data_IF_726367976525
#
_entry.id   IF_726367976525
#
_cell.length_a   1.000
_cell.length_b   1.000
_cell.length_c   1.000
_cell.angle_alpha   90.00
_cell.angle_beta   90.00
_cell.angle_gamma   90.00
#
_symmetry.space_group_name_H-M   'P 1'
#
loop_
_entity.id
_entity.type
_entity.pdbx_description
1 polymer ?
#
# COMPACT_ATOMS: atom_id res chain seq x y z
N UNK A 1 -0.58 -28.78 73.63
CA UNK A 1 -1.18 -29.28 72.35
C UNK A 1 -1.57 -27.39 72.24
N UNK A 2 -0.84 -26.95 71.33
CA UNK A 2 -1.40 -25.99 71.05
C UNK A 2 -1.46 -25.62 69.82
N UNK A 3 -2.63 -25.37 69.01
CA UNK A 3 -2.46 -24.95 67.59
C UNK A 3 -2.83 -23.71 67.14
N UNK A 4 -1.74 -23.33 66.95
CA UNK A 4 -1.68 -21.95 66.23
C UNK A 4 -2.11 -21.81 65.08
N UNK A 5 -3.30 -21.32 65.06
CA UNK A 5 -4.14 -20.90 63.53
C UNK A 5 -3.13 -19.97 62.71
N UNK A 6 -3.14 -20.75 61.23
CA UNK A 6 -2.79 -19.67 60.02
C UNK A 6 -3.42 -18.73 59.44
N UNK A 7 -3.06 -17.76 59.89
CA UNK A 7 -4.07 -16.14 59.01
C UNK A 7 -3.71 -16.28 57.79
N UNK A 8 -4.35 -17.30 56.96
CA UNK A 8 -4.56 -17.27 55.14
C UNK A 8 -5.03 -15.39 55.17
N UNK A 9 -3.68 -14.74 54.66
CA UNK A 9 -3.47 -13.75 53.97
C UNK A 9 -4.41 -13.30 52.93
N UNK A 10 -5.24 -13.05 52.89
CA UNK A 10 -6.39 -13.26 51.51
C UNK A 10 -6.18 -11.27 50.49
N UNK A 11 -4.79 -11.23 50.82
CA UNK A 11 -4.75 -9.33 50.44
C UNK A 11 -3.56 -9.88 49.63
N UNK A 12 -3.22 -9.38 48.33
CA UNK A 12 -1.94 -9.58 47.91
C UNK A 12 -1.59 -8.01 47.18
N UNK A 13 -0.06 -8.07 47.83
CA UNK A 13 0.23 -6.34 47.54
C UNK A 13 1.23 -6.49 46.42
N UNK A 14 1.33 -5.81 45.27
CA UNK A 14 2.12 -5.56 44.23
C UNK A 14 2.26 -3.95 44.16
N UNK A 15 3.08 -3.34 44.42
CA UNK A 15 3.62 -2.00 43.75
C UNK A 15 3.02 -0.96 45.16
N UNK A 16 2.71 -1.21 46.46
CA UNK A 16 2.69 -0.27 47.49
C UNK A 16 0.42 -0.22 47.20
N UNK A 17 0.40 -1.35 46.67
CA UNK A 17 -1.34 -1.08 46.67
C UNK A 17 -1.97 -2.52 47.30
N UNK A 18 -2.74 -2.38 48.18
CA UNK A 18 -3.17 -3.70 48.70
C UNK A 18 -4.65 -3.73 48.35
N UNK A 19 -5.04 -5.08 47.34
CA UNK A 19 -5.98 -5.12 47.05
C UNK A 19 -6.49 -6.61 47.47
N UNK A 20 -7.77 -6.88 48.05
CA UNK A 20 -8.53 -7.93 48.54
C UNK A 20 -8.83 -8.70 47.36
N UNK A 21 -8.35 -10.41 47.15
CA UNK A 21 -8.98 -11.22 46.04
C UNK A 21 -9.83 -11.18 45.31
N UNK A 22 -10.55 -10.99 45.95
CA UNK A 22 -12.37 -9.82 44.80
C UNK A 22 -11.66 -9.21 43.78
N UNK A 23 -10.78 -7.88 44.48
CA UNK A 23 -10.44 -6.79 44.21
C UNK A 23 -9.69 -6.88 42.31
N UNK A 24 -8.62 -8.03 42.69
CA UNK A 24 -7.88 -8.24 41.57
C UNK A 24 -8.30 -8.62 40.79
N UNK A 25 -9.59 -9.95 40.95
CA UNK A 25 -10.19 -9.85 39.06
C UNK A 25 -10.92 -8.96 38.51
N UNK A 26 -11.18 -7.73 39.24
CA UNK A 26 -11.57 -6.32 38.65
C UNK A 26 -10.47 -5.60 37.72
N UNK A 27 -9.32 -5.37 38.71
CA UNK A 27 -8.13 -4.98 38.07
C UNK A 27 -7.72 -5.61 36.75
N UNK A 28 -7.87 -7.32 36.98
CA UNK A 28 -7.18 -8.32 35.51
C UNK A 28 -8.21 -7.85 34.40
N UNK A 29 -9.33 -7.85 34.71
CA UNK A 29 -10.95 -7.70 33.63
C UNK A 29 -10.45 -6.23 33.40
N UNK A 30 -10.37 -5.25 33.77
CA UNK A 30 -10.07 -3.53 33.59
C UNK A 30 -8.43 -3.53 32.49
N UNK A 31 -7.57 -4.07 33.00
CA UNK A 31 -6.10 -4.32 32.52
C UNK A 31 -6.88 -4.88 31.47
N UNK A 32 -7.21 -6.00 31.12
CA UNK A 32 -7.33 -6.90 29.32
C UNK A 32 -8.16 -5.56 29.03
N UNK A 33 -9.19 -5.25 29.60
CA UNK A 33 -10.03 -4.19 28.73
C UNK A 33 -9.09 -3.17 28.17
N UNK A 34 -7.98 -2.42 28.85
CA UNK A 34 -7.44 -1.02 28.36
C UNK A 34 -6.28 -1.97 27.60
N UNK A 35 -5.72 -2.75 27.50
CA UNK A 35 -4.90 -3.42 26.28
C UNK A 35 -6.04 -3.42 25.17
N UNK A 36 -6.98 -4.57 25.30
CA UNK A 36 -7.87 -4.25 23.85
C UNK A 36 -8.22 -3.30 23.32
N UNK A 37 -8.52 -2.10 24.27
CA UNK A 37 -8.92 -0.85 23.74
C UNK A 37 -7.43 0.15 23.13
N UNK A 38 -6.47 -0.52 23.58
CA UNK A 38 -5.12 0.42 23.21
C UNK A 38 -4.52 0.14 21.64
N UNK A 39 -4.99 -1.79 22.03
CA UNK A 39 -4.88 -2.85 20.80
C UNK A 39 -5.92 -1.89 19.46
N UNK A 40 -6.93 -1.82 19.39
CA UNK A 40 -8.13 -1.29 18.86
C UNK A 40 -7.75 -0.11 18.39
N UNK A 41 -8.14 0.88 18.96
CA UNK A 41 -6.88 2.11 18.56
C UNK A 41 -5.57 2.20 17.31
N UNK A 42 -4.77 1.94 18.39
CA UNK A 42 -3.31 1.80 17.43
C UNK A 42 -3.69 0.81 15.78
N UNK A 43 -4.32 -0.10 16.09
CA UNK A 43 -4.68 -1.06 14.77
C UNK A 43 -5.11 0.42 13.73
N UNK A 44 -6.40 1.05 14.45
CA UNK A 44 -6.90 1.68 13.47
C UNK A 44 -6.20 2.86 13.26
N UNK A 45 -5.36 3.52 13.86
CA UNK A 45 -4.77 4.98 13.55
C UNK A 45 -3.62 4.46 12.26
N UNK A 46 -2.90 3.52 12.84
CA UNK A 46 -1.63 2.62 11.93
C UNK A 46 -1.94 2.59 10.46
N UNK A 47 -3.27 1.94 10.52
CA UNK A 47 -3.71 2.29 9.13
C UNK A 47 -4.38 3.23 8.18
N UNK A 48 -4.45 4.19 8.50
CA UNK A 48 -5.02 5.42 8.70
C UNK A 48 -3.81 6.93 8.22
N UNK A 49 -2.74 6.54 8.75
CA UNK A 49 -1.18 6.72 8.38
C UNK A 49 -0.61 6.55 7.26
N UNK A 50 -0.58 5.01 7.49
CA UNK A 50 0.15 4.25 6.24
C UNK A 50 -0.68 4.29 4.95
N UNK A 51 -2.10 5.21 4.94
CA UNK A 51 -2.97 5.13 3.96
C UNK A 51 -3.06 7.00 3.44
N UNK A 52 -2.17 7.50 3.99
CA UNK A 52 -1.78 9.09 3.62
C UNK A 52 -0.66 9.46 2.85
N UNK A 53 0.32 8.60 3.03
CA UNK A 53 1.51 8.26 2.39
C UNK A 53 1.43 7.99 1.04
N UNK A 54 1.65 9.21 0.02
CA UNK A 54 1.54 7.97 -1.56
C UNK A 54 2.82 7.18 -1.49
N UNK A 55 2.62 6.14 -1.69
CA UNK A 55 3.39 5.08 -2.29
C UNK A 55 3.52 4.72 -3.50
N UNK A 56 4.93 4.49 -3.88
CA UNK A 56 5.83 4.30 -5.35
C UNK A 56 6.20 3.30 -6.06
N UNK A 57 5.36 2.38 -6.04
CA UNK A 57 5.81 1.19 -6.41
C UNK A 57 7.14 0.72 -7.66
N UNK A 58 7.58 1.38 -7.93
CA UNK A 58 7.98 1.41 -9.48
C UNK A 58 9.17 2.43 -9.24
N UNK A 59 9.43 3.58 -8.25
CA UNK A 59 10.97 4.60 -8.01
C UNK A 59 11.78 3.82 -8.03
N UNK A 60 12.24 2.48 -7.74
CA UNK A 60 13.77 2.46 -6.83
C UNK A 60 14.32 1.19 -8.03
N UNK A 61 13.04 1.02 -9.29
CA UNK A 61 13.03 -0.23 -10.08
C UNK A 61 13.64 0.34 -11.39
N UNK A 62 14.29 0.03 -11.88
CA UNK A 62 15.27 0.30 -13.13
C UNK A 62 14.00 -0.03 -14.61
N UNK A 63 13.00 1.03 -15.23
CA UNK A 63 12.02 0.32 -15.80
C UNK A 63 13.12 0.13 -17.22
N UNK A 64 13.41 -0.98 -18.00
CA UNK A 64 13.76 -1.72 -18.97
C UNK A 64 12.93 -1.86 -20.23
N UNK A 65 11.49 -1.92 -20.19
CA UNK A 65 10.80 -1.83 -21.62
C UNK A 65 9.26 -1.30 -21.02
N UNK A 66 8.77 -1.14 -21.76
CA UNK A 66 7.22 0.02 -21.29
C UNK A 66 6.12 -0.77 -22.74
N UNK A 67 5.30 -1.38 -23.10
CA UNK A 67 4.25 -1.76 -23.89
C UNK A 67 2.93 -1.73 -23.35
N UNK A 68 2.25 -0.67 -24.20
CA UNK A 68 0.65 -1.33 -24.15
C UNK A 68 0.22 -1.88 -25.04
N UNK A 69 -1.17 -1.34 -25.72
CA UNK A 69 -1.82 -1.98 -27.16
C UNK A 69 -1.22 -1.65 -28.08
N UNK A 70 -0.60 -0.39 -28.34
CA UNK A 70 -0.32 0.31 -29.63
C UNK A 70 1.25 0.70 -29.88
N UNK A 71 1.94 0.62 -28.56
CA UNK A 71 3.67 1.11 -28.52
C UNK A 71 4.00 0.74 -27.91
N UNK A 72 5.30 0.08 -28.47
CA UNK A 72 6.15 -1.04 -27.68
C UNK A 72 7.65 -0.28 -27.34
N UNK A 73 7.97 -0.31 -25.91
CA UNK A 73 9.34 1.04 -26.37
C UNK A 73 10.36 -0.11 -25.41
N UNK A 74 11.83 -0.17 -25.42
CA UNK A 74 12.96 -0.87 -24.88
C UNK A 74 14.02 0.07 -25.16
N UNK A 75 14.62 -0.15 -23.42
CA UNK A 75 15.37 0.20 -23.75
C UNK A 75 16.88 -0.23 -24.13
N UNK A 76 17.38 0.47 -25.16
CA UNK A 76 19.06 0.06 -25.39
C UNK A 76 20.07 0.75 -25.64
N UNK A 77 21.31 0.32 -24.49
CA UNK A 77 21.70 1.65 -23.80
C UNK A 77 21.36 2.31 -23.45
N UNK A 78 21.39 3.41 -23.69
CA UNK A 78 20.99 4.98 -23.06
C UNK A 78 19.65 5.32 -23.41
N UNK A 79 19.58 4.88 -24.85
CA UNK A 79 18.30 4.98 -25.61
C UNK A 79 17.14 4.38 -25.57
N UNK A 80 15.59 4.75 -25.53
CA UNK A 80 14.57 4.01 -25.91
C UNK A 80 14.05 4.21 -27.33
N UNK A 81 14.29 2.84 -27.64
CA UNK A 81 13.77 2.27 -29.14
C UNK A 81 12.36 2.08 -29.16
N UNK A 82 11.55 1.85 -29.99
CA UNK A 82 10.72 1.64 -30.39
C UNK A 82 10.30 0.30 -31.50
N UNK A 83 9.63 -0.44 -30.44
CA UNK A 83 9.47 -2.05 -31.12
C UNK A 83 8.59 -1.99 -32.06
N UNK A 84 7.56 -1.57 -31.21
CA UNK A 84 5.86 -1.79 -32.48
C UNK A 84 5.67 -0.29 -31.77
N UNK A 85 4.66 -0.08 -33.17
CA UNK A 85 3.84 1.33 -33.51
C UNK A 85 4.58 2.12 -34.21
N UNK A 86 3.35 3.41 -34.04
CA UNK A 86 4.43 4.35 -34.47
C UNK A 86 5.01 4.98 -33.44
N UNK A 87 6.27 5.89 -33.59
CA UNK A 87 7.04 6.47 -32.42
C UNK A 87 6.12 7.60 -32.47
N UNK A 88 6.37 8.07 -30.56
CA UNK A 88 6.09 8.78 -29.79
C UNK A 88 6.95 9.83 -30.43
N UNK A 89 6.02 11.34 -30.05
CA UNK A 89 7.34 12.57 -30.36
C UNK A 89 8.10 12.01 -28.96
N UNK A 90 9.31 13.06 -28.84
CA UNK A 90 10.38 12.65 -27.89
C UNK A 90 9.64 13.23 -26.72
N UNK A 91 9.03 14.42 -26.27
CA UNK A 91 8.87 15.33 -25.43
C UNK A 91 7.18 14.08 -25.04
N UNK A 92 6.49 13.29 -25.95
CA UNK A 92 5.37 12.45 -25.25
C UNK A 92 6.02 11.33 -24.66
N UNK A 93 7.17 10.68 -25.35
CA UNK A 93 7.87 9.38 -24.52
C UNK A 93 8.61 9.79 -23.36
N UNK A 94 9.13 10.64 -22.96
CA UNK A 94 9.66 11.14 -21.58
C UNK A 94 9.19 10.98 -20.54
N UNK A 95 7.97 12.32 -21.01
CA UNK A 95 6.66 12.08 -19.77
C UNK A 95 6.28 11.07 -19.63
N UNK A 96 5.81 10.23 -20.40
CA UNK A 96 5.13 8.52 -20.41
C UNK A 96 6.15 7.90 -19.50
N UNK A 97 7.49 7.19 -19.58
CA UNK A 97 8.24 6.68 -19.03
C UNK A 97 8.45 7.25 -17.75
N UNK A 98 8.41 8.97 -17.61
CA UNK A 98 8.37 10.02 -16.08
C UNK A 98 7.31 9.16 -15.13
N UNK A 99 6.00 9.43 -16.06
CA UNK A 99 4.54 8.87 -15.23
C UNK A 99 4.78 7.74 -14.92
N UNK A 100 4.98 6.78 -15.58
CA UNK A 100 4.84 5.22 -14.72
C UNK A 100 6.31 5.42 -13.79
N UNK A 101 7.53 5.60 -13.91
CA UNK A 101 8.67 5.63 -12.79
C UNK A 101 7.95 6.34 -11.68
N UNK A 102 7.61 7.41 -12.17
CA UNK A 102 7.13 8.49 -10.81
C UNK A 102 5.76 7.80 -10.15
N UNK A 103 4.53 6.94 -10.39
CA UNK A 103 3.62 6.62 -10.58
C UNK A 103 3.52 6.52 -8.73
N UNK A 104 2.42 7.63 -8.15
CA UNK A 104 2.19 7.27 -6.65
C UNK A 104 0.53 7.19 -6.59
N UNK A 105 0.79 6.17 -5.64
CA UNK A 105 -0.42 5.58 -5.60
C UNK A 105 -1.02 5.56 -4.22
N UNK A 106 -2.02 5.59 -3.94
CA UNK A 106 -3.06 5.14 -2.59
C UNK A 106 -4.13 4.51 -2.33
N UNK A 107 -4.15 3.52 -1.82
CA UNK A 107 -4.93 2.59 -1.18
C UNK A 107 -6.49 3.31 -1.31
N UNK A 108 -7.60 3.11 -2.32
CA UNK A 108 -8.56 3.11 -1.90
C UNK A 108 -10.03 1.99 -1.94
N UNK A 109 -10.98 2.57 -1.61
CA UNK A 109 -12.20 1.29 -1.71
C UNK A 109 -13.08 1.56 -2.94
N UNK A 110 -12.68 2.50 -3.59
CA UNK A 110 -13.65 2.49 -5.39
C UNK A 110 -13.29 1.66 -5.93
N UNK A 111 -14.54 1.55 -6.33
CA UNK A 111 -14.52 -0.13 -7.52
C UNK A 111 -13.79 0.37 -8.56
N UNK A 112 -13.21 -0.58 -9.39
CA UNK A 112 -12.55 -0.52 -11.12
C UNK A 112 -13.81 -0.15 -11.34
N UNK A 113 -13.75 0.90 -12.42
CA UNK A 113 -15.30 1.54 -13.10
C UNK A 113 -14.29 2.22 -14.52
N UNK A 114 -15.02 1.89 -15.79
CA UNK A 114 -14.63 2.57 -16.46
C UNK A 114 -13.74 1.97 -17.74
N UNK A 115 -12.97 3.00 -18.37
CA UNK A 115 -12.24 2.19 -19.77
C UNK A 115 -10.78 1.86 -19.34
N UNK A 116 -10.43 0.51 -19.07
CA UNK A 116 -9.45 -0.40 -19.02
C UNK A 116 -8.60 -0.06 -19.99
N UNK A 117 -7.23 0.32 -19.81
CA UNK A 117 -5.69 0.81 -20.03
C UNK A 117 -5.01 -0.14 -19.80
N UNK A 118 -4.28 -1.63 -20.38
CA UNK A 118 -3.02 -2.22 -19.76
C UNK A 118 -2.29 -1.91 -20.39
N UNK A 119 -1.16 -1.83 -19.15
CA UNK A 119 0.30 -1.41 -19.59
C UNK A 119 1.57 -3.03 -19.02
N UNK A 120 2.37 -3.06 -20.01
CA UNK A 120 3.26 -4.06 -19.50
C UNK A 120 4.67 -3.33 -19.34
N UNK A 121 5.09 -3.64 -17.98
CA UNK A 121 6.39 -2.81 -17.56
C UNK A 121 7.33 -3.66 -17.18
N UNK A 122 8.63 -4.37 -17.95
CA UNK A 122 9.62 -4.90 -17.77
C UNK A 122 10.45 -4.01 -16.94
N UNK A 123 11.02 -4.39 -15.83
CA UNK A 123 12.08 -4.36 -15.22
C UNK A 123 13.47 -5.05 -15.05
N UNK A 124 14.65 -4.20 -15.06
CA UNK A 124 15.78 -4.96 -14.86
C UNK A 124 15.85 -5.91 -13.53
N UNK A 125 15.40 -5.85 -12.29
CA UNK A 125 15.84 -6.95 -11.56
C UNK A 125 14.73 -8.11 -11.80
N UNK A 126 13.59 -8.12 -12.65
CA UNK A 126 12.85 -8.81 -12.90
C UNK A 126 12.95 -10.21 -13.91
N UNK A 127 12.58 -11.35 -13.56
CA UNK A 127 12.46 -12.03 -14.86
C UNK A 127 10.72 -11.72 -14.96
N UNK A 128 10.51 -11.17 -16.05
CA UNK A 128 9.01 -11.18 -16.88
C UNK A 128 8.99 -9.53 -16.67
N UNK A 129 7.39 -9.20 -16.81
CA UNK A 129 6.44 -8.33 -17.54
C UNK A 129 5.29 -8.17 -16.18
N UNK A 130 5.42 -7.03 -15.62
CA UNK A 130 4.25 -6.87 -14.85
C UNK A 130 3.52 -6.22 -15.74
N UNK A 131 2.29 -6.42 -15.37
CA UNK A 131 1.00 -5.96 -16.04
C UNK A 131 0.28 -5.22 -15.34
N UNK A 132 0.46 -4.23 -15.82
CA UNK A 132 -0.72 -2.94 -14.46
C UNK A 132 -1.82 -3.05 -15.59
N UNK A 133 -2.74 -2.66 -14.76
CA UNK A 133 -4.58 -2.81 -15.16
C UNK A 133 -4.90 -1.03 -14.63
N UNK A 134 -4.93 0.22 -15.41
CA UNK A 134 -5.44 1.42 -15.24
C UNK A 134 -6.90 1.43 -16.14
N UNK A 135 -7.55 2.47 -15.40
CA UNK A 135 -9.47 2.33 -15.25
C UNK A 135 -9.56 3.82 -15.17
N UNK A 136 -9.86 4.64 -16.32
CA UNK A 136 -10.21 5.66 -16.17
C UNK A 136 -11.38 6.00 -15.71
N UNK A 137 -12.02 6.70 -14.75
CA UNK A 137 -13.69 6.75 -14.85
C UNK A 137 -13.69 8.43 -14.13
N UNK A 138 -14.52 9.18 -14.90
CA UNK A 138 -14.86 10.79 -13.89
C UNK A 138 -13.38 11.55 -14.06
N UNK A 139 -12.46 11.47 -14.48
CA UNK A 139 -11.12 12.05 -14.75
C UNK A 139 -10.30 11.48 -13.31
N UNK A 140 -10.90 10.62 -12.51
CA UNK A 140 -9.51 10.02 -11.74
C UNK A 140 -9.16 8.28 -12.81
N UNK A 141 -7.48 8.07 -12.38
CA UNK A 141 -6.94 7.21 -12.79
C UNK A 141 -7.15 6.27 -11.64
N UNK A 142 -7.74 4.70 -11.73
CA UNK A 142 -7.17 3.63 -10.69
C UNK A 142 -6.49 2.80 -11.23
N UNK A 143 -5.63 2.10 -10.72
CA UNK A 143 -4.85 1.34 -10.96
C UNK A 143 -5.19 -0.11 -10.50
N UNK A 144 -4.76 -1.35 -10.77
CA UNK A 144 -4.80 -2.75 -10.11
C UNK A 144 -3.55 -3.41 -10.39
N UNK A 145 -2.72 -3.42 -9.72
CA UNK A 145 -1.85 -3.81 -9.49
C UNK A 145 -1.73 -5.91 -9.37
N UNK A 146 -0.93 -6.34 -10.21
CA UNK A 146 -0.92 -7.71 -9.91
C UNK A 146 -0.18 -8.55 -8.92
N UNK A 147 -1.10 -9.43 -8.52
CA UNK A 147 -1.56 -9.79 -7.52
C UNK A 147 -1.74 -9.10 -5.59
N UNK A 148 -2.86 -7.72 -6.20
CA UNK A 148 -2.92 -6.87 -4.94
C UNK A 148 -4.45 -6.96 -4.94
N UNK A 149 -5.22 -7.56 -3.63
CA UNK A 149 -6.21 -7.17 -3.40
C UNK A 149 -6.93 -6.35 -3.35
N UNK A 150 -6.21 -5.13 -3.09
CA UNK A 150 -6.47 -3.71 -3.43
C UNK A 150 -6.27 -2.80 -4.54
N UNK A 151 -7.32 -2.02 -5.02
CA UNK A 151 -7.19 -0.79 -5.84
C UNK A 151 -6.56 0.38 -5.22
N UNK A 152 -5.89 1.05 -6.23
CA UNK A 152 -4.97 2.30 -6.19
C UNK A 152 -5.54 3.30 -7.01
N UNK A 153 -5.46 4.55 -5.90
CA UNK A 153 -5.83 5.92 -6.60
C UNK A 153 -4.33 6.24 -7.33
N UNK A 154 -4.47 6.85 -8.41
CA UNK A 154 -3.31 7.57 -9.09
C UNK A 154 -3.43 9.05 -8.53
N UNK A 155 -2.45 8.79 -7.51
CA UNK A 155 -2.13 10.94 -7.10
C UNK A 155 -1.16 11.67 -8.00
N UNK A 156 -0.14 10.84 -8.44
CA UNK A 156 0.93 11.58 -9.52
C UNK A 156 0.16 12.20 -10.98
N UNK A 157 1.04 12.41 -12.04
CA UNK A 157 -0.07 13.44 -13.27
C UNK A 157 -0.92 11.54 -13.95
N UNK A 158 -2.07 11.72 -14.03
CA UNK A 158 -2.47 10.81 -14.21
C UNK A 158 -2.95 10.90 -16.22
N UNK A 159 -2.64 11.84 -16.67
CA UNK A 159 -2.77 12.08 -17.83
C UNK A 159 -1.74 11.52 -19.09
N UNK A 160 -0.67 11.85 -17.93
CA UNK A 160 0.50 11.52 -18.72
C UNK A 160 0.74 9.86 -18.99
N UNK A 161 -0.51 8.46 -18.33
CA UNK A 161 -0.16 7.40 -18.14
C UNK A 161 -0.36 6.71 -19.76
N UNK A 162 -1.11 7.40 -20.32
CA UNK A 162 -1.38 7.03 -21.70
C UNK A 162 -0.78 7.31 -22.51
N UNK A 163 0.07 6.96 -23.67
CA UNK A 163 0.88 7.10 -24.56
C UNK A 163 0.22 7.75 -25.56
N UNK A 164 -0.87 8.22 -25.95
CA UNK A 164 -1.39 8.57 -26.81
C UNK A 164 -2.57 9.70 -26.54
N UNK A 165 -2.26 10.45 -25.60
CA UNK A 165 -2.97 11.76 -24.73
C UNK A 165 -2.32 12.62 -24.83
N UNK A 166 -0.98 12.62 -25.26
CA UNK A 166 -0.32 14.22 -25.70
C UNK A 166 -0.18 14.57 -26.58
#
# INVERSE_FOLDING_TARGET
>A
MAKHSKKDSNYRTILGFTLSKKGWNNVLIYLVLILMFVFYFMQHDSGKIAAQAGWQPFSERTLVAIADHKVALIRVGNQWQVQRGEPLAEDAQSRWLQAWQQLTLKPTEALLQGREYQVELTFADTEGSVRVGVFFYNGEALVALPGADTVFRVTSSQRDLQAHHF
#
